data_IF_056212672710
#
_entry.id   IF_056212672710
#
_cell.length_a   1.000
_cell.length_b   1.000
_cell.length_c   1.000
_cell.angle_alpha   90.00
_cell.angle_beta   90.00
_cell.angle_gamma   90.00
#
_symmetry.space_group_name_H-M   'P 1'
#
loop_
_entity.id
_entity.type
_entity.pdbx_description
1 polymer ?
#
# COMPACT_ATOMS: atom_id res chain seq x y z
N UNK A 1 59.86 -84.98 30.64
CA UNK A 1 59.58 -83.72 29.90
C UNK A 1 58.45 -83.74 28.84
N UNK A 2 57.43 -83.40 28.80
CA UNK A 2 56.19 -82.54 28.41
C UNK A 2 55.77 -81.48 28.61
N UNK A 3 55.61 -80.59 27.64
CA UNK A 3 55.49 -78.88 28.18
C UNK A 3 54.10 -78.93 28.78
N UNK A 4 54.55 -77.79 29.73
CA UNK A 4 53.39 -76.72 30.08
C UNK A 4 53.39 -76.19 28.91
N UNK A 5 52.37 -76.56 28.25
CA UNK A 5 51.66 -75.80 27.20
C UNK A 5 50.08 -75.35 27.23
N UNK A 6 49.92 -74.19 27.95
CA UNK A 6 48.46 -73.65 28.09
C UNK A 6 47.87 -73.86 29.62
N UNK A 7 48.24 -72.73 30.73
CA UNK A 7 47.01 -73.11 31.89
C UNK A 7 46.12 -72.05 31.41
N UNK A 8 45.32 -72.70 30.14
CA UNK A 8 43.99 -72.07 29.91
C UNK A 8 42.69 -71.81 31.52
N UNK A 9 42.55 -70.98 31.72
CA UNK A 9 41.95 -70.68 32.70
C UNK A 9 40.57 -70.74 32.21
N UNK A 10 40.23 -72.14 32.41
CA UNK A 10 38.26 -72.16 32.18
C UNK A 10 37.51 -71.95 32.71
N UNK A 11 36.50 -71.24 32.58
CA UNK A 11 34.98 -70.27 33.67
C UNK A 11 34.24 -71.47 33.27
N UNK A 12 33.62 -72.41 34.22
CA UNK A 12 32.32 -73.29 34.11
C UNK A 12 31.92 -73.46 35.47
N UNK A 13 31.35 -74.31 35.89
CA UNK A 13 30.44 -74.70 37.09
C UNK A 13 30.72 -76.38 37.20
N UNK A 14 31.22 -76.44 38.17
CA UNK A 14 31.44 -78.01 38.91
C UNK A 14 30.33 -78.60 39.45
N UNK A 15 30.47 -79.79 38.83
CA UNK A 15 29.33 -81.10 39.90
C UNK A 15 29.74 -82.23 39.92
N UNK A 16 28.81 -83.18 40.70
CA UNK A 16 30.11 -83.93 41.14
C UNK A 16 29.47 -85.40 40.10
N UNK A 17 28.99 -85.35 38.92
CA UNK A 17 29.25 -86.21 37.62
C UNK A 17 29.97 -85.39 37.32
N UNK A 18 30.59 -83.63 37.03
CA UNK A 18 31.44 -83.26 35.13
C UNK A 18 31.41 -82.00 35.67
N UNK A 19 32.11 -81.41 34.54
CA UNK A 19 32.34 -79.99 34.80
C UNK A 19 31.74 -79.30 33.73
N UNK A 20 31.05 -78.56 33.66
CA UNK A 20 30.30 -77.57 32.45
C UNK A 20 30.83 -76.07 32.23
N UNK A 21 32.04 -76.55 30.89
CA UNK A 21 32.52 -75.04 30.76
C UNK A 21 31.42 -74.02 29.98
N UNK A 22 31.98 -72.61 29.87
CA UNK A 22 31.02 -71.77 29.53
C UNK A 22 31.46 -70.96 28.10
N UNK A 23 32.39 -71.71 27.71
CA UNK A 23 32.73 -71.11 26.26
C UNK A 23 32.76 -72.23 25.40
N UNK A 24 32.45 -73.08 25.82
CA UNK A 24 32.53 -74.70 25.21
C UNK A 24 30.75 -74.34 24.76
N UNK A 25 30.84 -74.55 22.93
CA UNK A 25 29.42 -74.72 22.33
C UNK A 25 28.68 -75.72 22.48
N UNK A 26 29.24 -76.65 22.80
CA UNK A 26 28.40 -77.92 23.15
C UNK A 26 27.81 -78.38 24.43
N UNK A 27 28.00 -76.96 25.07
CA UNK A 27 27.34 -77.06 26.43
C UNK A 27 26.73 -76.01 26.74
N UNK A 28 26.75 -74.71 25.69
CA UNK A 28 25.94 -73.66 26.21
C UNK A 28 26.09 -72.74 24.93
N UNK A 29 25.10 -71.78 24.80
CA UNK A 29 25.19 -70.41 23.67
C UNK A 29 25.63 -69.77 24.19
N UNK A 30 26.73 -69.63 25.59
CA UNK A 30 26.90 -68.40 25.77
C UNK A 30 27.89 -67.23 25.00
N UNK A 31 29.17 -68.32 24.58
CA UNK A 31 29.76 -67.81 23.61
C UNK A 31 29.27 -66.87 21.96
N UNK A 32 27.98 -67.49 21.76
CA UNK A 32 27.32 -67.61 20.46
C UNK A 32 26.86 -66.30 21.14
N UNK A 33 26.44 -65.65 22.03
CA UNK A 33 25.33 -64.88 22.49
C UNK A 33 26.20 -63.74 23.27
N UNK A 34 26.99 -63.91 23.83
CA UNK A 34 28.34 -63.08 24.26
C UNK A 34 29.14 -62.05 22.96
N UNK A 35 29.62 -63.07 21.81
CA UNK A 35 29.69 -62.04 20.69
C UNK A 35 28.59 -61.65 19.47
N UNK A 36 26.94 -61.65 19.73
CA UNK A 36 26.47 -61.28 19.70
C UNK A 36 25.94 -59.73 20.28
N UNK A 37 26.02 -59.78 21.62
CA UNK A 37 25.75 -58.85 22.59
C UNK A 37 26.86 -57.65 22.25
N UNK A 38 27.97 -58.22 22.38
CA UNK A 38 29.30 -57.64 22.74
C UNK A 38 30.01 -56.97 21.04
N UNK A 39 30.21 -58.06 20.33
CA UNK A 39 30.86 -57.50 18.75
C UNK A 39 29.60 -57.15 17.81
N UNK A 40 28.48 -57.41 18.09
CA UNK A 40 27.63 -57.08 16.53
C UNK A 40 26.89 -56.40 16.99
N UNK A 41 26.05 -56.26 17.99
CA UNK A 41 25.06 -55.34 18.19
C UNK A 41 25.03 -54.34 19.34
N UNK A 42 26.25 -54.16 19.92
CA UNK A 42 26.63 -53.31 21.35
C UNK A 42 26.36 -51.42 21.14
N UNK A 43 26.46 -51.18 19.21
CA UNK A 43 26.10 -49.77 19.19
C UNK A 43 24.55 -49.52 18.72
N UNK A 44 24.36 -50.89 18.54
CA UNK A 44 22.63 -50.80 17.57
C UNK A 44 21.94 -50.31 19.01
N UNK A 45 22.02 -51.40 20.36
CA UNK A 45 21.43 -51.71 21.50
C UNK A 45 21.77 -50.33 21.96
N UNK A 46 23.30 -49.51 22.12
CA UNK A 46 23.29 -48.08 22.62
C UNK A 46 22.34 -47.34 21.94
N UNK A 47 22.04 -47.10 20.23
CA UNK A 47 21.67 -45.88 19.51
C UNK A 47 20.16 -46.31 19.76
N UNK A 48 19.46 -47.31 19.73
CA UNK A 48 18.39 -47.55 20.39
C UNK A 48 17.62 -47.37 21.56
N UNK A 49 18.56 -47.47 22.45
CA UNK A 49 18.26 -47.12 23.86
C UNK A 49 18.12 -45.54 23.76
N UNK A 50 19.52 -44.08 23.40
CA UNK A 50 19.58 -43.46 23.35
C UNK A 50 18.25 -42.40 21.89
N UNK A 51 17.74 -43.01 20.99
CA UNK A 51 16.95 -42.53 20.13
C UNK A 51 15.71 -42.68 19.99
N UNK A 52 15.44 -44.03 20.80
CA UNK A 52 13.60 -44.08 20.82
C UNK A 52 13.58 -44.41 22.68
N UNK A 53 14.57 -44.64 23.19
CA UNK A 53 13.84 -45.29 24.65
C UNK A 53 14.06 -43.89 25.19
N UNK A 54 15.45 -42.77 25.52
CA UNK A 54 15.66 -41.80 25.98
C UNK A 54 14.61 -40.89 25.36
N UNK A 55 14.53 -40.50 24.24
CA UNK A 55 13.47 -39.67 23.52
C UNK A 55 12.02 -39.82 23.54
N UNK A 56 12.07 -41.18 23.98
CA UNK A 56 10.11 -41.32 24.09
C UNK A 56 10.17 -40.90 26.03
N UNK A 57 11.14 -41.16 26.46
CA UNK A 57 10.99 -41.07 27.95
C UNK A 57 11.09 -39.67 28.54
N UNK A 58 12.02 -38.92 27.64
CA UNK A 58 12.14 -37.33 27.57
C UNK A 58 11.05 -36.58 27.38
N UNK A 59 10.15 -37.14 25.73
CA UNK A 59 8.88 -36.24 25.41
C UNK A 59 7.92 -36.40 26.90
N UNK A 60 7.77 -37.85 27.18
CA UNK A 60 6.34 -38.10 28.10
C UNK A 60 7.07 -37.42 29.40
N UNK A 61 8.22 -36.88 29.70
CA UNK A 61 8.30 -36.91 31.25
C UNK A 61 8.34 -34.94 30.61
N UNK A 62 8.49 -34.08 29.67
CA UNK A 62 8.17 -33.17 29.48
C UNK A 62 6.99 -32.72 29.52
N UNK A 63 5.95 -33.37 29.31
CA UNK A 63 4.75 -33.34 28.84
C UNK A 63 3.99 -33.40 29.67
N UNK A 64 4.41 -34.22 30.88
CA UNK A 64 3.81 -34.49 32.46
C UNK A 64 4.40 -33.10 33.60
N UNK A 65 5.45 -32.89 33.17
CA UNK A 65 5.50 -31.23 33.47
C UNK A 65 4.98 -30.29 33.10
N UNK A 66 4.63 -30.15 31.70
CA UNK A 66 3.90 -28.87 31.24
C UNK A 66 2.34 -28.97 31.88
N UNK A 67 1.93 -30.04 32.23
CA UNK A 67 0.71 -30.83 32.29
C UNK A 67 0.42 -30.23 34.16
N UNK A 68 1.43 -30.38 35.02
CA UNK A 68 1.88 -30.41 36.11
C UNK A 68 2.11 -28.76 36.19
N UNK A 69 2.47 -28.00 35.94
CA UNK A 69 2.69 -26.67 35.65
C UNK A 69 1.64 -26.01 35.13
N UNK A 70 0.43 -26.62 35.04
CA UNK A 70 -0.89 -25.75 34.40
C UNK A 70 -0.61 -24.78 33.30
N UNK A 71 0.79 -24.87 32.46
CA UNK A 71 1.12 -24.09 31.15
C UNK A 71 -0.19 -24.46 30.36
N UNK A 72 -0.21 -25.62 30.43
CA UNK A 72 -1.67 -26.14 29.28
C UNK A 72 -3.12 -25.99 29.98
N UNK A 73 -3.02 -25.49 31.11
CA UNK A 73 -4.54 -24.58 31.69
C UNK A 73 -4.73 -23.34 31.64
N UNK A 74 -4.34 -22.41 31.04
CA UNK A 74 -4.65 -21.14 30.28
C UNK A 74 -4.74 -21.37 28.82
N UNK A 75 -6.33 -21.26 28.48
CA UNK A 75 -6.44 -21.19 27.64
C UNK A 75 -5.63 -20.02 26.63
N UNK A 76 -5.04 -19.63 26.56
CA UNK A 76 -3.66 -18.61 26.20
C UNK A 76 -2.89 -19.43 25.75
N UNK A 77 -2.36 -20.71 25.96
CA UNK A 77 -1.62 -21.87 25.82
C UNK A 77 -1.51 -22.84 24.45
N UNK A 78 -2.51 -21.27 22.81
CA UNK A 78 -2.66 -22.03 21.74
C UNK A 78 -0.93 -21.89 21.24
N UNK A 79 -0.34 -22.80 20.85
CA UNK A 79 0.72 -23.23 20.12
C UNK A 79 1.95 -21.77 20.45
N UNK A 80 3.11 -21.49 20.80
CA UNK A 80 4.01 -20.74 20.52
C UNK A 80 3.86 -20.25 19.03
N UNK A 81 4.01 -21.03 18.12
CA UNK A 81 3.54 -21.06 16.49
C UNK A 81 2.57 -20.16 16.45
N UNK A 82 1.35 -20.58 17.15
CA UNK A 82 -0.16 -20.09 16.40
C UNK A 82 -0.01 -19.12 16.96
N UNK A 83 0.81 -18.16 18.11
CA UNK A 83 0.72 -16.89 18.54
C UNK A 83 1.74 -16.00 17.60
N UNK A 84 2.97 -16.57 16.64
CA UNK A 84 3.64 -15.97 15.89
C UNK A 84 2.92 -15.79 14.56
N UNK A 85 2.16 -16.78 14.34
CA UNK A 85 1.80 -16.80 12.98
C UNK A 85 0.39 -15.86 12.93
N UNK A 86 -0.31 -15.13 14.04
CA UNK A 86 -1.19 -14.29 14.40
C UNK A 86 -0.50 -13.35 14.79
N UNK A 87 0.22 -12.73 15.20
CA UNK A 87 1.23 -11.74 15.10
C UNK A 87 1.65 -11.83 13.75
N UNK A 88 2.02 -12.42 13.12
CA UNK A 88 2.87 -12.01 11.72
C UNK A 88 1.60 -11.49 10.73
N UNK A 89 0.40 -12.54 10.87
CA UNK A 89 -0.63 -12.30 10.02
C UNK A 89 -1.17 -10.68 9.88
N UNK A 90 -1.61 -10.38 11.34
CA UNK A 90 -1.91 -9.03 12.45
C UNK A 90 -0.87 -8.27 11.67
N UNK A 91 0.41 -8.05 12.18
CA UNK A 91 1.19 -7.40 11.15
C UNK A 91 1.15 -7.27 9.41
N UNK A 92 0.95 -7.90 8.69
CA UNK A 92 0.40 -8.11 7.30
C UNK A 92 -0.15 -7.64 6.91
N UNK A 93 -1.60 -7.25 7.68
CA UNK A 93 -3.12 -6.78 8.18
C UNK A 93 -2.72 -5.24 7.75
N UNK A 94 -1.98 -5.20 8.94
CA UNK A 94 -1.71 -3.78 9.30
C UNK A 94 -0.89 -3.21 7.97
N UNK A 95 0.34 -3.61 7.68
CA UNK A 95 0.72 -3.19 6.64
C UNK A 95 0.13 -2.66 5.24
N UNK A 96 -0.80 -4.08 5.10
CA UNK A 96 -1.77 -3.80 3.80
C UNK A 96 -2.83 -2.85 4.02
N UNK A 97 -3.32 -2.57 4.75
CA UNK A 97 -4.51 -1.12 5.09
C UNK A 97 -3.59 0.19 5.71
N UNK A 98 -2.12 -0.03 6.05
CA UNK A 98 -1.10 1.57 5.63
C UNK A 98 -1.01 1.63 3.91
N UNK A 99 -0.70 0.58 3.21
CA UNK A 99 -0.59 0.77 1.89
C UNK A 99 -1.80 0.96 1.52
N UNK A 100 -3.12 0.51 1.50
CA UNK A 100 -4.22 1.30 1.30
C UNK A 100 -4.40 2.45 1.35
N UNK A 101 -3.90 2.54 2.70
CA UNK A 101 -4.08 4.29 3.00
C UNK A 101 -3.40 5.58 2.54
N UNK A 102 -2.25 4.99 2.13
CA UNK A 102 -1.31 5.98 1.16
C UNK A 102 -1.65 6.05 0.04
N UNK A 103 -2.08 4.66 -0.65
CA UNK A 103 -2.84 5.20 -2.32
C UNK A 103 -3.80 5.90 -2.10
N UNK A 104 -4.75 5.82 -1.59
CA UNK A 104 -6.02 7.18 -1.23
C UNK A 104 -5.46 8.17 -1.03
N UNK A 105 -4.95 8.39 -0.29
CA UNK A 105 -4.14 9.52 -0.23
C UNK A 105 -3.33 10.33 -1.13
N UNK A 106 -2.41 9.30 -2.09
CA UNK A 106 -1.60 10.11 -3.20
C UNK A 106 -2.72 9.89 -3.98
N UNK A 107 -4.21 9.00 -4.75
CA UNK A 107 -4.98 9.50 -5.30
C UNK A 107 -5.41 10.76 -4.87
N UNK A 108 -5.95 11.04 -3.75
CA UNK A 108 -6.60 12.44 -3.21
C UNK A 108 -6.19 13.32 -3.40
N UNK A 109 -4.36 13.43 -3.24
CA UNK A 109 -4.01 14.83 -3.95
C UNK A 109 -3.17 14.86 -5.10
N UNK A 110 -3.38 13.58 -6.15
CA UNK A 110 -3.13 13.90 -7.08
C UNK A 110 -4.74 14.22 -8.09
N UNK A 111 -5.84 13.90 -7.63
CA UNK A 111 -7.37 14.77 -7.92
C UNK A 111 -7.37 16.04 -7.55
N UNK A 112 -7.02 16.57 -6.25
CA UNK A 112 -6.79 17.56 -5.55
C UNK A 112 -5.97 18.48 -6.28
N UNK A 113 -4.58 18.02 -7.04
CA UNK A 113 -3.94 18.67 -7.75
C UNK A 113 -4.20 19.24 -8.64
N UNK A 114 -5.08 18.27 -9.36
CA UNK A 114 -5.59 18.52 -10.99
C UNK A 114 -7.58 19.06 -11.13
N UNK A 115 -7.70 19.45 -9.64
CA UNK A 115 -8.86 19.86 -9.85
C UNK A 115 -8.18 21.55 -9.33
N UNK A 116 -7.28 22.02 -8.71
CA UNK A 116 -6.23 22.69 -8.52
C UNK A 116 -5.83 23.46 -9.77
N UNK A 117 -4.97 22.53 -10.80
CA UNK A 117 -4.58 23.04 -11.61
C UNK A 117 -5.68 23.86 -12.95
N UNK A 118 -7.42 23.05 -12.80
CA UNK A 118 -8.20 23.18 -14.12
C UNK A 118 -8.70 24.42 -12.88
N UNK A 119 -9.00 25.05 -11.75
CA UNK A 119 -9.48 25.90 -11.28
C UNK A 119 -8.66 26.87 -11.43
N UNK A 120 -7.20 27.01 -11.54
CA UNK A 120 -6.48 28.01 -12.05
C UNK A 120 -6.80 28.20 -13.52
N UNK A 121 -7.02 27.36 -14.54
CA UNK A 121 -6.83 27.88 -15.77
C UNK A 121 -8.23 28.62 -16.31
N UNK A 122 -9.27 28.09 -15.38
CA UNK A 122 -10.79 28.33 -15.30
C UNK A 122 -10.26 30.26 -14.60
N UNK A 123 -9.60 30.39 -13.88
CA UNK A 123 -9.81 31.83 -13.57
C UNK A 123 -8.79 32.56 -14.26
N UNK A 124 -7.89 32.27 -14.94
CA UNK A 124 -7.19 32.31 -16.31
C UNK A 124 -7.69 32.77 -17.73
N UNK A 125 -8.97 31.95 -17.96
CA UNK A 125 -10.02 32.31 -19.00
C UNK A 125 -10.46 33.26 -18.38
N UNK A 126 -11.26 33.29 -17.52
CA UNK A 126 -12.13 34.50 -17.01
C UNK A 126 -11.54 35.47 -16.93
N UNK A 127 -10.51 35.99 -16.30
CA UNK A 127 -9.71 37.17 -16.34
C UNK A 127 -9.54 37.87 -17.90
N UNK A 128 -8.63 36.93 -18.54
CA UNK A 128 -8.80 37.26 -20.37
C UNK A 128 -9.90 37.37 -20.95
N UNK A 129 -10.94 36.87 -20.66
CA UNK A 129 -12.65 37.32 -21.14
C UNK A 129 -13.00 38.55 -21.05
N UNK A 130 -12.89 38.75 -19.49
CA UNK A 130 -13.06 40.18 -19.00
C UNK A 130 -12.15 41.07 -19.29
N UNK A 131 -10.87 40.78 -19.72
CA UNK A 131 -10.18 41.70 -20.30
C UNK A 131 -10.60 42.40 -21.42
N UNK A 132 -11.10 41.10 -22.39
CA UNK A 132 -11.16 41.68 -23.63
C UNK A 132 -12.67 42.09 -23.97
N UNK A 133 -13.86 42.03 -22.51
CA UNK A 133 -14.83 42.81 -22.12
C UNK A 133 -14.53 44.21 -22.10
N UNK A 134 -13.86 44.83 -21.63
CA UNK A 134 -13.19 45.64 -20.59
C UNK A 134 -12.91 46.38 -22.05
N UNK A 135 -11.74 46.04 -22.87
CA UNK A 135 -11.25 46.49 -23.70
C UNK A 135 -12.17 46.95 -24.48
N UNK A 136 -13.01 46.22 -25.57
CA UNK A 136 -14.45 46.31 -26.20
C UNK A 136 -15.31 47.25 -25.45
N UNK A 137 -15.67 47.26 -24.35
CA UNK A 137 -16.45 48.68 -23.75
C UNK A 137 -15.79 50.02 -23.89
N UNK A 138 -14.31 50.03 -23.93
CA UNK A 138 -13.65 51.20 -23.69
C UNK A 138 -13.67 51.42 -25.44
N UNK A 139 -13.43 51.16 -26.37
CA UNK A 139 -13.48 51.10 -27.29
C UNK A 139 -15.03 51.55 -27.71
N UNK A 140 -15.65 50.70 -27.60
CA UNK A 140 -17.05 51.64 -27.54
C UNK A 140 -17.67 52.55 -27.34
N UNK A 141 -17.20 53.32 -26.35
CA UNK A 141 -17.32 54.34 -25.26
C UNK A 141 -16.53 55.22 -25.97
N UNK A 142 -15.47 55.02 -26.92
CA UNK A 142 -14.61 55.96 -27.51
C UNK A 142 -14.95 56.25 -28.75
N UNK A 143 -15.82 55.25 -29.14
CA UNK A 143 -16.42 55.87 -30.58
C UNK A 143 -18.38 56.55 -30.31
N UNK A 144 -18.62 56.43 -28.83
CA UNK A 144 -19.82 56.72 -28.42
C UNK A 144 -19.21 58.27 -28.50
N UNK A 145 -18.60 58.50 -27.83
CA UNK A 145 -17.94 59.82 -27.34
C UNK A 145 -17.25 60.71 -28.55
N UNK A 146 -16.79 60.29 -30.04
CA UNK A 146 -16.50 60.71 -31.10
C UNK A 146 -17.50 60.95 -32.23
N UNK A 147 -18.48 59.97 -31.78
CA UNK A 147 -19.90 60.44 -33.03
C UNK A 147 -20.81 61.78 -32.16
N UNK A 148 -20.63 61.74 -30.76
CA UNK A 148 -21.32 63.22 -29.65
C UNK A 148 -20.79 64.09 -30.34
N UNK A 149 -19.10 63.91 -30.29
CA UNK A 149 -18.40 65.40 -30.23
C UNK A 149 -18.74 65.89 -32.40
N UNK A 150 -19.06 64.87 -32.69
CA UNK A 150 -19.07 64.61 -34.66
C UNK A 150 -21.09 65.10 -35.05
N UNK A 151 -21.51 64.46 -33.90
CA UNK A 151 -23.07 65.55 -34.00
C UNK A 151 -23.31 66.77 -33.23
N UNK A 152 -22.40 67.29 -32.32
CA UNK A 152 -22.26 68.44 -31.83
C UNK A 152 -21.49 69.40 -32.43
N UNK A 153 -20.70 68.99 -33.08
CA UNK A 153 -19.86 70.33 -34.21
C UNK A 153 -20.98 70.15 -35.90
N UNK A 154 -21.41 68.92 -36.04
CA UNK A 154 -22.25 69.28 -36.96
C UNK A 154 -23.70 70.15 -36.80
N UNK A 155 -24.22 70.38 -34.99
CA UNK A 155 -25.17 71.36 -34.68
C UNK A 155 -25.03 72.69 -34.54
N UNK A 156 -23.83 72.59 -34.25
CA UNK A 156 -23.48 74.16 -34.57
C UNK A 156 -22.58 74.90 -35.46
N UNK A 157 -22.08 73.95 -36.36
CA UNK A 157 -22.22 74.29 -38.01
C UNK A 157 -23.59 74.41 -38.43
N UNK A 158 -24.71 73.46 -38.40
CA UNK A 158 -25.80 74.24 -38.88
C UNK A 158 -26.44 75.14 -37.67
N UNK A 159 -26.24 75.32 -36.61
CA UNK A 159 -26.83 76.82 -36.38
C UNK A 159 -25.78 77.98 -36.70
N UNK A 160 -24.83 78.24 -36.94
CA UNK A 160 -24.14 78.88 -37.77
C UNK A 160 -24.52 79.00 -38.73
N UNK A 161 -24.63 77.82 -39.64
CA UNK A 161 -25.57 77.90 -41.05
C UNK A 161 -26.66 78.67 -40.87
N UNK A 162 -27.52 78.35 -40.30
CA UNK A 162 -29.03 78.79 -40.01
C UNK A 162 -28.92 80.20 -39.91
N UNK A 163 -27.59 80.63 -38.99
CA UNK A 163 -28.17 82.48 -38.53
C UNK A 163 -27.52 83.08 -39.45
N UNK A 164 -25.96 82.20 -40.13
CA UNK A 164 -25.81 83.26 -41.61
C UNK A 164 -26.79 83.22 -42.65
N UNK A 165 -27.26 82.37 -43.41
CA UNK A 165 -28.47 81.87 -43.72
C UNK A 165 -30.02 82.48 -43.37
N UNK A 166 -29.80 83.41 -41.97
CA UNK A 166 -30.85 83.32 -41.28
C UNK A 166 -31.72 84.47 -42.47
N UNK A 167 -31.07 85.66 -42.82
CA UNK A 167 -31.72 86.51 -43.71
C UNK A 167 -31.85 86.02 -45.63
N UNK A 168 -31.11 85.03 -45.28
CA UNK A 168 -31.21 84.43 -46.90
C UNK A 168 -32.46 82.90 -46.57
N UNK A 169 -32.88 82.75 -45.58
CA UNK A 169 -33.90 81.91 -45.11
C UNK A 169 -35.22 82.80 -44.59
N UNK A 170 -34.94 84.11 -44.03
CA UNK A 170 -36.11 84.78 -44.22
C UNK A 170 -36.77 85.18 -45.64
N UNK A 171 -35.77 85.68 -46.59
CA UNK A 171 -35.98 86.46 -46.98
C UNK A 171 -36.30 84.82 -48.27
N UNK A 172 -36.17 83.46 -48.09
CA UNK A 172 -36.30 82.61 -48.99
C UNK A 172 -37.97 82.12 -47.94
N UNK A 173 -38.48 82.29 -46.98
CA UNK A 173 -39.51 81.90 -46.58
C UNK A 173 -40.58 82.76 -46.52
N UNK A 174 -40.26 84.73 -47.10
CA UNK A 174 -40.80 85.65 -47.38
C UNK A 174 -41.50 85.22 -48.86
N UNK A 175 -40.06 84.87 -49.50
CA UNK A 175 -40.66 84.85 -51.09
C UNK A 175 -41.67 83.59 -51.38
N UNK A 176 -41.61 82.35 -50.40
CA UNK A 176 -42.76 81.73 -50.24
C UNK A 176 -43.70 82.01 -49.93
N UNK A 177 -43.79 82.70 -49.23
CA UNK A 177 -45.50 83.34 -48.31
C UNK A 177 -45.33 84.22 -49.05
N UNK A 178 -44.92 85.15 -49.71
CA UNK A 178 -45.30 85.86 -51.22
C UNK A 178 -46.21 85.22 -52.33
N UNK A 179 -44.84 84.42 -52.59
CA UNK A 179 -45.54 83.53 -53.85
C UNK A 179 -46.80 82.79 -53.44
N UNK A 180 -47.00 82.50 -52.39
CA UNK A 180 -48.75 82.35 -51.71
C UNK A 180 -49.74 82.53 -51.55
N UNK A 181 -48.81 84.08 -51.35
CA UNK A 181 -50.34 84.88 -51.10
C UNK A 181 -50.96 85.48 -52.50
N UNK A 182 -49.54 85.91 -53.41
CA UNK A 182 -50.07 86.30 -54.91
C UNK A 182 -50.91 84.86 -55.80
N UNK A 183 -50.79 83.98 -55.71
CA UNK A 183 -51.35 83.02 -56.11
C UNK A 183 -53.05 82.62 -55.51
N UNK A 184 -53.60 83.32 -54.77
CA UNK A 184 -54.93 83.55 -53.98
C UNK A 184 -55.72 85.03 -53.66
N UNK A 185 -55.06 86.00 -54.99
CA UNK A 185 -56.01 86.99 -54.79
C UNK A 185 -56.33 87.12 -56.21
#
# INVERSE_FOLDING_TARGET
MYLFLVNIKVYGRSYPWGVVECDNLAHNDFSALKHLLMSVHLQDLIDMTHHVHYTNYFSSRLTSIAEASKFLATEDSREPLSQLETERLAHQRKLAKLESEMENVFEQKASHGLVHERTNKLIETERDLVERAEQSEKHLLTQLTEFEKRRQEFEDERAIWESENRESLEVSHLKLYSFLYIKKG
#
